data_IF_749458390870
#
_entry.id   IF_749458390870
#
_cell.length_a   1.000
_cell.length_b   1.000
_cell.length_c   1.000
_cell.angle_alpha   90.00
_cell.angle_beta   90.00
_cell.angle_gamma   90.00
#
_symmetry.space_group_name_H-M   'P 1'
#
loop_
_entity.id
_entity.type
_entity.pdbx_description
1 polymer ?
#
# COMPACT_ATOMS: atom_id res chain seq x y z
N UNK A 1 17.90 -29.50 -5.10
CA UNK A 1 17.11 -29.62 -5.91
C UNK A 1 15.88 -29.18 -6.31
N UNK A 2 15.75 -29.33 -7.61
CA UNK A 2 14.38 -28.33 -8.01
C UNK A 2 13.16 -28.94 -7.44
N UNK A 3 12.72 -29.97 -7.30
CA UNK A 3 11.51 -30.36 -5.90
C UNK A 3 11.68 -29.84 -4.67
N UNK A 4 12.59 -28.90 -4.45
CA UNK A 4 11.99 -28.12 -3.04
C UNK A 4 12.38 -26.52 -3.34
N UNK A 5 12.52 -26.20 -4.61
CA UNK A 5 12.13 -24.28 -5.24
C UNK A 5 10.74 -24.57 -5.24
N UNK A 6 9.84 -25.90 -5.39
CA UNK A 6 8.24 -25.48 -5.60
C UNK A 6 7.78 -25.43 -3.69
N UNK A 7 8.22 -26.26 -3.06
CA UNK A 7 7.87 -26.54 -1.53
C UNK A 7 8.42 -25.02 -0.72
N UNK A 8 9.36 -24.45 -1.11
CA UNK A 8 9.45 -23.06 -0.54
C UNK A 8 8.71 -22.23 -0.70
N UNK A 9 8.44 -22.05 -1.86
CA UNK A 9 6.84 -20.85 -2.57
C UNK A 9 5.69 -21.31 -1.69
N UNK A 10 5.45 -22.89 -1.81
CA UNK A 10 4.37 -23.49 -0.94
C UNK A 10 4.40 -22.47 0.50
N UNK A 11 5.10 -22.50 1.18
CA UNK A 11 5.59 -22.75 2.53
C UNK A 11 5.93 -21.04 2.74
N UNK A 12 5.75 -19.99 1.82
CA UNK A 12 6.18 -18.68 1.86
C UNK A 12 5.16 -17.96 2.82
N UNK A 13 5.38 -17.38 3.99
CA UNK A 13 4.18 -16.09 4.18
C UNK A 13 4.10 -14.61 3.18
N UNK A 14 2.54 -14.90 3.08
CA UNK A 14 2.45 -13.73 2.35
C UNK A 14 2.43 -12.45 3.17
N UNK A 15 2.98 -10.90 2.66
CA UNK A 15 2.77 -10.26 3.50
C UNK A 15 2.34 -9.04 2.79
N UNK A 16 1.55 -8.34 3.18
CA UNK A 16 0.24 -7.13 2.61
C UNK A 16 1.25 -6.16 2.72
N UNK A 17 1.39 -5.83 1.78
CA UNK A 17 2.44 -4.00 1.82
C UNK A 17 1.23 -3.57 1.66
N UNK A 18 1.26 -1.81 2.56
CA UNK A 18 0.49 -0.76 1.97
C UNK A 18 0.64 -0.07 0.61
N UNK A 19 0.80 -0.42 -0.32
CA UNK A 19 1.56 0.02 -1.72
C UNK A 19 0.41 -0.57 -2.92
N UNK A 20 0.86 0.05 -3.64
CA UNK A 20 -0.37 -0.92 -5.35
C UNK A 20 1.61 -1.30 -6.19
N UNK A 21 1.55 -2.50 -6.49
CA UNK A 21 2.37 -2.77 -7.64
C UNK A 21 2.35 -1.87 -9.11
N UNK A 22 1.07 -2.01 -9.44
CA UNK A 22 0.52 -1.46 -10.45
C UNK A 22 0.93 0.42 -10.27
N UNK A 23 0.75 0.18 -9.55
CA UNK A 23 1.36 2.09 -9.31
C UNK A 23 2.85 2.40 -9.12
N UNK A 24 3.58 2.16 -8.27
CA UNK A 24 4.81 2.04 -7.63
C UNK A 24 5.88 1.41 -8.76
N UNK A 25 5.82 0.00 -9.33
CA UNK A 25 6.41 -0.90 -9.85
C UNK A 25 5.69 -1.49 -10.99
N UNK A 26 5.56 -0.59 -11.89
CA UNK A 26 4.54 -1.35 -13.51
C UNK A 26 5.27 -1.88 -13.73
N UNK A 27 6.79 -1.86 -14.10
CA UNK A 27 7.91 -3.12 -15.15
C UNK A 27 7.53 -4.09 -13.78
N UNK A 28 7.27 -4.33 -12.80
CA UNK A 28 7.60 -5.69 -12.27
C UNK A 28 6.87 -6.80 -12.85
N UNK A 29 5.44 -6.29 -12.88
CA UNK A 29 4.25 -6.87 -13.10
C UNK A 29 4.31 -7.15 -15.06
N UNK A 30 4.83 -5.58 -15.53
CA UNK A 30 4.56 -6.05 -16.99
C UNK A 30 6.13 -6.88 -17.51
N UNK A 31 7.19 -6.90 -17.29
CA UNK A 31 7.90 -6.64 -17.83
C UNK A 31 9.42 -7.92 -17.01
N UNK A 32 8.48 -8.34 -15.74
CA UNK A 32 9.46 -9.07 -15.11
C UNK A 32 10.32 -8.41 -14.43
N UNK A 33 10.53 -6.94 -14.68
CA UNK A 33 11.76 -6.62 -13.94
C UNK A 33 12.22 -6.69 -12.58
N UNK A 34 13.21 -7.11 -11.73
CA UNK A 34 13.77 -7.55 -10.52
C UNK A 34 14.00 -5.67 -9.78
N UNK A 35 13.63 -5.43 -8.98
CA UNK A 35 13.94 -4.54 -7.83
C UNK A 35 14.67 -5.62 -6.79
N UNK A 36 15.66 -4.84 -6.52
CA UNK A 36 16.26 -5.17 -5.04
C UNK A 36 14.81 -4.67 -4.18
N UNK A 37 14.66 -5.26 -3.27
CA UNK A 37 14.10 -5.56 -2.31
C UNK A 37 14.64 -6.09 -0.90
N UNK A 38 14.35 -5.36 0.22
CA UNK A 38 15.03 -5.75 1.44
C UNK A 38 13.99 -4.83 2.56
N UNK A 39 13.96 -5.30 3.95
CA UNK A 39 13.69 -4.72 5.16
C UNK A 39 14.66 -3.33 4.91
N UNK A 40 14.47 -2.55 5.69
CA UNK A 40 15.15 -1.13 5.91
C UNK A 40 15.72 -0.92 7.22
N UNK A 41 15.21 -2.06 8.34
CA UNK A 41 15.51 -1.50 9.93
C UNK A 41 15.52 -3.46 9.75
N UNK A 42 15.75 -3.28 11.85
CA UNK A 42 16.45 -4.98 12.24
C UNK A 42 17.33 -5.65 11.52
N UNK A 43 18.31 -4.93 10.95
CA UNK A 43 19.63 -5.32 9.21
C UNK A 43 20.36 -6.03 10.55
N UNK A 44 20.16 -6.09 11.86
CA UNK A 44 21.49 -6.64 13.07
C UNK A 44 20.83 -7.95 13.29
N UNK A 45 19.45 -8.29 13.07
CA UNK A 45 18.91 -9.35 13.07
C UNK A 45 18.55 -10.78 12.11
N UNK A 46 18.92 -11.77 12.36
CA UNK A 46 18.50 -12.65 11.74
C UNK A 46 17.29 -12.95 10.95
N UNK A 47 17.42 -12.93 9.58
CA UNK A 47 15.89 -13.44 9.24
C UNK A 47 15.41 -14.51 9.17
N UNK A 48 14.51 -15.30 10.06
CA UNK A 48 14.32 -16.77 10.38
C UNK A 48 12.94 -16.65 9.18
N UNK A 49 11.74 -16.05 8.60
CA UNK A 49 10.86 -16.31 7.73
C UNK A 49 11.32 -16.37 6.28
N UNK A 50 10.51 -16.79 6.09
CA UNK A 50 10.64 -16.81 4.19
C UNK A 50 9.33 -16.19 3.28
N UNK A 51 9.06 -15.09 2.58
CA UNK A 51 7.71 -14.40 2.48
C UNK A 51 8.02 -13.77 0.88
N UNK A 52 7.02 -13.33 0.54
CA UNK A 52 6.30 -12.58 -0.90
C UNK A 52 5.29 -11.47 -0.18
N UNK A 53 5.82 -10.37 -0.96
CA UNK A 53 4.55 -9.15 -0.94
C UNK A 53 3.33 -9.64 -1.62
N UNK A 54 2.25 -9.42 -1.02
CA UNK A 54 1.46 -8.69 -1.82
C UNK A 54 0.90 -7.16 -1.74
N UNK A 55 0.08 -6.70 -2.86
CA UNK A 55 -0.42 -5.45 -2.52
C UNK A 55 -1.88 -5.38 -1.76
N UNK A 56 -2.23 -4.08 -2.06
CA UNK A 56 -3.22 -3.67 -1.29
C UNK A 56 -4.46 -4.13 -2.30
N UNK A 57 -4.12 -4.20 -3.76
CA UNK A 57 -5.16 -4.31 -4.98
C UNK A 57 -5.71 -5.59 -4.80
N UNK A 58 -7.02 -5.49 -5.17
CA UNK A 58 -7.69 -7.19 -5.52
C UNK A 58 -7.26 -8.08 -6.78
N UNK A 59 -6.36 -7.29 -7.36
CA UNK A 59 -5.86 -8.18 -8.36
C UNK A 59 -4.39 -9.21 -7.79
N UNK A 60 -4.74 -10.36 -8.29
CA UNK A 60 -3.86 -11.39 -7.79
C UNK A 60 -2.53 -11.32 -8.18
N UNK A 61 -2.29 -10.38 -9.52
CA UNK A 61 -0.96 -9.89 -10.24
C UNK A 61 -0.03 -9.11 -9.16
N UNK A 62 -0.95 -8.17 -8.39
CA UNK A 62 -0.42 -7.16 -7.43
C UNK A 62 0.21 -8.09 -6.20
N UNK A 63 2.01 -8.48 -6.96
CA UNK A 63 2.50 -9.08 -5.99
C UNK A 63 3.92 -9.01 -6.13
N UNK A 64 5.06 -8.94 -5.39
CA UNK A 64 6.50 -9.05 -5.58
C UNK A 64 6.90 -10.01 -5.43
N UNK A 65 7.15 -11.54 -6.29
CA UNK A 65 7.40 -12.83 -5.36
C UNK A 65 8.40 -13.22 -6.51
N UNK A 66 9.39 -12.33 -7.05
CA UNK A 66 10.83 -12.52 -7.72
C UNK A 66 11.28 -11.33 -6.90
N UNK A 67 12.82 -12.26 -6.31
CA UNK A 67 13.58 -11.36 -5.58
C UNK A 67 15.42 -11.51 -6.27
N UNK A 68 16.30 -10.65 -6.59
CA UNK A 68 17.41 -10.62 -6.75
C UNK A 68 18.38 -11.54 -6.10
N UNK A 69 19.22 -12.42 -6.69
CA UNK A 69 19.84 -13.06 -5.85
C UNK A 69 21.12 -13.45 -7.01
N UNK A 70 22.47 -13.95 -6.35
CA UNK A 70 23.86 -13.60 -6.91
C UNK A 70 24.13 -14.70 -8.23
N UNK A 71 22.83 -15.99 -8.23
CA UNK A 71 23.14 -16.82 -9.27
C UNK A 71 21.85 -16.89 -10.58
N UNK A 72 20.83 -17.02 -9.82
CA UNK A 72 19.55 -17.33 -10.11
C UNK A 72 17.96 -16.56 -9.48
N UNK A 73 17.07 -16.02 -9.94
CA UNK A 73 16.29 -15.21 -9.12
C UNK A 73 15.86 -16.00 -8.40
N UNK A 74 15.29 -15.81 -7.01
CA UNK A 74 14.42 -16.43 -6.11
C UNK A 74 13.03 -16.15 -6.28
N UNK A 75 12.18 -16.71 -5.70
CA UNK A 75 11.01 -16.44 -5.42
C UNK A 75 10.50 -16.27 -4.31
N UNK A 76 11.17 -15.98 -3.03
CA UNK A 76 10.86 -15.87 -1.76
C UNK A 76 11.94 -14.84 -1.42
N UNK A 77 11.98 -14.02 -0.42
CA UNK A 77 12.77 -13.31 0.25
C UNK A 77 13.24 -13.60 2.29
N UNK A 78 14.22 -13.41 2.49
CA UNK A 78 14.18 -13.73 3.49
C UNK A 78 13.69 -12.52 4.78
N UNK A 79 12.25 -12.96 5.97
CA UNK A 79 12.38 -11.48 6.26
C UNK A 79 12.21 -11.90 7.80
N UNK A 80 12.31 -11.05 8.65
CA UNK A 80 12.22 -11.25 10.13
C UNK A 80 10.48 -11.45 10.75
N UNK A 81 10.54 -12.41 11.46
CA UNK A 81 9.05 -12.31 12.09
C UNK A 81 8.63 -11.00 12.41
N UNK A 82 6.83 -10.90 12.36
CA UNK A 82 6.36 -9.70 12.63
C UNK A 82 6.18 -9.91 14.30
N UNK A 83 6.19 -8.66 14.28
CA UNK A 83 6.21 -7.67 15.98
C UNK A 83 4.80 -6.96 16.11
N UNK A 84 4.57 -6.86 16.91
CA UNK A 84 3.52 -5.49 17.16
C UNK A 84 4.09 -3.53 16.78
N UNK A 85 4.86 -4.07 16.06
CA UNK A 85 5.70 -2.44 15.47
C UNK A 85 5.84 -2.71 13.79
N UNK A 86 6.16 -1.27 13.12
CA UNK A 86 5.93 -1.09 11.97
C UNK A 86 7.20 -2.21 11.22
N UNK A 87 6.97 -2.64 10.22
CA UNK A 87 7.88 -3.38 9.36
C UNK A 87 8.04 -2.82 7.79
N UNK A 88 8.99 -1.83 7.81
CA UNK A 88 8.85 -1.18 6.64
C UNK A 88 10.30 -2.25 5.50
N UNK A 89 9.60 -2.02 4.09
CA UNK A 89 10.85 -2.59 2.75
C UNK A 89 10.95 -1.75 2.18
N UNK A 90 12.19 -1.38 1.68
CA UNK A 90 12.38 -0.41 1.00
C UNK A 90 12.89 -1.44 -0.45
N UNK A 91 12.01 -1.03 -1.29
CA UNK A 91 11.93 -1.40 -3.42
C UNK A 91 13.18 -0.18 -3.69
N UNK A 92 13.92 -0.90 -4.26
CA UNK A 92 15.47 0.32 -4.56
C UNK A 92 15.30 0.16 -6.59
N UNK A 93 16.24 1.08 -7.03
CA UNK A 93 16.00 1.09 -8.08
C UNK A 93 14.78 1.57 -9.09
N UNK A 94 14.12 1.92 -8.31
CA UNK A 94 12.75 1.92 -8.81
C UNK A 94 12.50 3.97 -9.92
N UNK A 95 13.87 4.51 -9.52
CA UNK A 95 14.05 6.33 -10.29
C UNK A 95 13.92 5.66 -11.53
N UNK A 96 13.80 5.10 -12.33
CA UNK A 96 13.74 5.89 -13.95
C UNK A 96 12.72 4.47 -14.34
N UNK A 97 11.84 5.19 -15.57
CA UNK A 97 10.03 4.76 -16.21
C UNK A 97 9.03 4.40 -14.95
N UNK A 98 9.39 4.00 -13.64
CA UNK A 98 8.34 3.70 -12.75
C UNK A 98 7.42 4.60 -12.35
N UNK A 99 7.60 5.86 -12.11
CA UNK A 99 7.09 7.24 -11.45
C UNK A 99 5.57 7.08 -12.93
N UNK A 100 6.41 7.32 -14.12
CA UNK A 100 5.45 8.20 -15.25
C UNK A 100 4.64 6.82 -16.03
N UNK A 101 4.73 5.36 -15.73
CA UNK A 101 4.06 4.03 -16.14
C UNK A 101 3.15 3.77 -15.14
N UNK A 102 2.76 4.77 -13.99
CA UNK A 102 2.25 4.06 -13.04
C UNK A 102 0.78 4.19 -13.31
N UNK A 103 -0.57 3.02 -12.76
CA UNK A 103 -1.53 3.47 -13.45
C UNK A 103 -2.27 3.04 -12.04
N UNK A 104 -3.74 3.95 -11.89
CA UNK A 104 -4.69 4.27 -11.11
C UNK A 104 -5.56 2.53 -10.75
N UNK A 105 -4.61 1.57 -10.86
CA UNK A 105 -5.36 -0.02 -10.63
C UNK A 105 -6.05 0.29 -9.14
N UNK A 106 -7.20 -0.20 -9.26
CA UNK A 106 -8.51 -0.28 -7.92
C UNK A 106 -8.34 1.28 -7.90
N UNK A 107 -8.02 2.81 -8.29
CA UNK A 107 -8.25 4.11 -7.87
C UNK A 107 -7.25 4.33 -6.70
N UNK A 108 -6.22 3.67 -6.80
CA UNK A 108 -4.87 3.65 -5.66
C UNK A 108 -3.94 5.10 -6.93
N UNK A 109 -3.73 6.41 -5.91
CA UNK A 109 -3.08 7.27 -6.96
C UNK A 109 -1.70 7.31 -6.58
N UNK A 110 -1.12 8.65 -6.99
CA UNK A 110 0.22 8.69 -6.77
C UNK A 110 0.35 8.50 -5.21
N UNK A 111 1.70 8.15 -4.92
CA UNK A 111 2.11 7.92 -3.74
C UNK A 111 2.90 9.91 -3.19
N UNK A 112 3.16 10.19 -1.97
CA UNK A 112 3.77 11.11 -1.19
C UNK A 112 5.54 10.78 -2.10
N UNK A 113 6.17 11.35 -2.33
CA UNK A 113 7.61 11.72 -2.95
C UNK A 113 8.14 12.72 -2.00
N UNK A 114 9.51 12.51 -1.58
CA UNK A 114 10.08 13.43 -0.35
C UNK A 114 11.64 13.40 -1.39
N UNK A 115 12.09 14.73 -1.75
CA UNK A 115 13.47 15.20 -1.89
C UNK A 115 14.20 15.19 -0.96
N UNK A 116 15.03 13.97 -0.64
CA UNK A 116 16.59 14.59 0.38
C UNK A 116 17.60 14.72 -0.05
N UNK A 117 18.18 15.78 0.80
CA UNK A 117 19.12 16.10 0.54
C UNK A 117 20.57 15.98 1.23
N UNK A 118 21.57 15.32 1.45
CA UNK A 118 22.72 15.80 2.22
C UNK A 118 23.17 17.27 2.50
N UNK A 119 23.00 17.72 3.38
CA UNK A 119 23.69 19.58 3.76
C UNK A 119 25.17 19.04 4.32
N UNK A 120 25.56 20.19 4.71
CA UNK A 120 26.70 20.30 5.64
C UNK A 120 27.00 19.47 6.88
N UNK A 121 27.78 18.74 7.03
CA UNK A 121 27.93 18.32 8.01
C UNK A 121 27.14 17.19 8.24
N UNK A 122 26.87 16.34 7.21
CA UNK A 122 26.25 15.11 7.23
C UNK A 122 24.52 15.25 7.50
N UNK A 123 24.20 16.35 7.74
CA UNK A 123 22.79 16.71 8.19
C UNK A 123 21.87 16.21 7.09
N UNK A 124 20.88 15.83 7.15
CA UNK A 124 19.59 14.95 6.12
C UNK A 124 18.71 16.62 6.41
N UNK A 125 18.60 16.59 4.94
CA UNK A 125 17.83 17.58 4.84
C UNK A 125 16.71 17.63 4.15
N UNK A 126 14.79 17.57 4.12
CA UNK A 126 13.67 17.50 3.48
C UNK A 126 13.97 19.13 2.59
N UNK A 127 14.25 18.65 1.64
CA UNK A 127 14.33 19.61 0.65
C UNK A 127 12.55 19.97 -0.45
N UNK A 128 12.12 19.09 -0.78
CA UNK A 128 10.80 18.98 -1.33
C UNK A 128 9.70 18.15 -0.68
N UNK A 129 8.99 18.06 -0.66
CA UNK A 129 7.47 17.29 -0.21
C UNK A 129 6.63 17.38 -1.36
N UNK A 130 6.09 16.38 -2.55
CA UNK A 130 5.37 15.80 -2.88
C UNK A 130 4.35 15.50 -1.95
N UNK A 131 2.90 15.81 -1.73
CA UNK A 131 1.20 15.09 -1.27
C UNK A 131 0.87 13.83 -2.73
N UNK A 132 0.88 12.64 -2.41
CA UNK A 132 0.09 11.70 -3.02
C UNK A 132 -1.38 12.17 -3.29
N UNK A 133 -2.26 11.09 -4.21
CA UNK A 133 -3.11 11.98 -4.13
C UNK A 133 -4.38 11.29 -3.27
N UNK A 134 -4.75 11.97 -2.98
CA UNK A 134 -5.88 12.02 -1.83
C UNK A 134 -7.09 11.27 -3.14
N UNK A 135 -8.25 10.41 -2.37
CA UNK A 135 -9.35 10.01 -3.04
C UNK A 135 -10.43 11.12 -4.39
N UNK A 136 -10.50 12.31 -3.36
CA UNK A 136 -11.63 13.09 -4.28
C UNK A 136 -10.64 13.72 -5.44
N UNK A 137 -8.82 13.51 -5.39
CA UNK A 137 -8.18 14.12 -6.86
C UNK A 137 -8.22 12.32 -7.91
N UNK A 138 -8.57 11.00 -7.35
CA UNK A 138 -8.39 9.94 -8.54
C UNK A 138 -9.60 10.02 -8.59
N UNK A 139 -11.14 10.38 -7.97
CA UNK A 139 -12.22 10.52 -8.13
C UNK A 139 -12.53 11.60 -9.79
N UNK A 140 -12.12 12.19 -9.24
CA UNK A 140 -11.74 13.43 -10.35
C UNK A 140 -11.20 13.30 -11.84
N UNK A 141 -10.36 12.30 -11.72
CA UNK A 141 -9.56 11.72 -12.64
C UNK A 141 -10.59 10.96 -13.86
N UNK A 142 -11.89 10.03 -13.30
CA UNK A 142 -12.44 9.48 -13.34
C UNK A 142 -13.61 10.40 -13.79
N UNK A 143 -13.90 11.59 -13.62
CA UNK A 143 -15.19 12.41 -13.94
C UNK A 143 -16.29 12.47 -12.60
N UNK A 144 -16.07 12.23 -11.40
CA UNK A 144 -16.74 12.79 -10.49
C UNK A 144 -16.58 13.84 -9.80
N UNK A 145 -17.11 14.66 -9.12
CA UNK A 145 -17.24 16.06 -8.31
C UNK A 145 -17.54 15.70 -6.78
N UNK A 146 -16.57 15.72 -6.70
CA UNK A 146 -16.72 15.72 -4.99
C UNK A 146 -18.03 16.96 -4.65
N UNK A 147 -18.01 18.06 -5.00
CA UNK A 147 -19.28 18.22 -4.70
C UNK A 147 -20.94 17.94 -4.93
N UNK A 148 -21.00 17.31 -6.08
CA UNK A 148 -22.11 16.31 -6.50
C UNK A 148 -21.98 15.31 -5.25
N UNK A 149 -20.77 14.54 -5.28
CA UNK A 149 -20.72 13.09 -4.45
C UNK A 149 -20.88 13.49 -3.26
N UNK A 150 -20.68 14.90 -2.42
CA UNK A 150 -20.91 15.34 -0.75
C UNK A 150 -22.32 15.52 -1.22
N UNK A 151 -23.31 15.78 -1.80
CA UNK A 151 -24.80 16.90 -2.29
C UNK A 151 -25.40 15.28 -2.04
N UNK A 152 -25.08 14.22 -2.69
CA UNK A 152 -25.98 12.84 -2.85
C UNK A 152 -25.49 12.24 -1.54
N UNK A 153 -24.48 12.47 -0.71
CA UNK A 153 -24.59 11.71 0.60
C UNK A 153 -25.47 12.13 1.18
N UNK A 154 -25.47 13.79 1.36
CA UNK A 154 -26.02 14.52 2.76
C UNK A 154 -27.64 14.05 2.08
N UNK A 155 -28.00 13.98 0.76
CA UNK A 155 -29.97 13.88 0.19
C UNK A 155 -30.25 11.94 0.58
N UNK A 156 -28.90 10.92 0.58
CA UNK A 156 -29.33 9.98 0.86
C UNK A 156 -29.34 9.67 2.49
N UNK A 157 -28.66 10.68 3.35
CA UNK A 157 -28.43 10.75 4.86
C UNK A 157 -30.14 11.43 5.24
N UNK A 158 -30.44 12.71 4.90
CA UNK A 158 -31.80 12.94 5.32
C UNK A 158 -32.71 12.11 4.55
N UNK A 159 -33.23 11.49 3.58
CA UNK A 159 -33.94 10.07 3.50
C UNK A 159 -33.83 9.16 4.81
N UNK A 160 -32.75 8.75 5.01
CA UNK A 160 -32.28 8.17 6.22
C UNK A 160 -33.16 8.42 7.26
N UNK A 161 -32.92 10.06 7.48
CA UNK A 161 -33.16 10.12 8.89
C UNK A 161 -34.83 10.51 8.83
N UNK A 162 -35.58 10.67 7.67
CA UNK A 162 -37.12 10.62 7.55
C UNK A 162 -37.43 9.57 7.80
N UNK A 163 -36.87 8.76 7.38
CA UNK A 163 -37.30 6.80 7.45
C UNK A 163 -37.43 6.91 9.13
N UNK A 164 -36.48 7.54 9.75
CA UNK A 164 -35.89 6.51 10.95
C UNK A 164 -34.93 5.47 11.36
N UNK A 165 -34.23 5.68 10.32
CA UNK A 165 -33.56 4.37 9.73
C UNK A 165 -31.93 4.67 10.69
N UNK A 166 -31.69 5.75 10.83
CA UNK A 166 -30.93 6.46 11.21
C UNK A 166 -30.66 7.66 12.38
N UNK A 167 -29.79 7.52 13.68
CA UNK A 167 -30.02 9.24 14.55
C UNK A 167 -29.58 10.06 13.67
N UNK A 168 -29.90 11.05 14.80
CA UNK A 168 -29.10 12.75 14.55
C UNK A 168 -27.82 12.60 14.46
N UNK A 169 -27.07 12.12 15.59
CA UNK A 169 -26.01 11.79 15.78
C UNK A 169 -25.30 11.05 14.89
N UNK A 170 -25.70 9.80 14.63
CA UNK A 170 -25.16 9.12 13.36
C UNK A 170 -25.05 9.83 11.59
N UNK A 171 -26.34 10.41 11.65
CA UNK A 171 -26.32 11.42 10.78
C UNK A 171 -24.95 12.58 10.76
N UNK A 172 -24.65 12.74 11.55
CA UNK A 172 -23.43 13.64 11.70
C UNK A 172 -22.06 12.96 11.59
N UNK A 173 -22.17 11.99 11.95
CA UNK A 173 -20.88 10.82 12.20
C UNK A 173 -20.86 10.55 10.70
N UNK A 174 -21.66 10.19 9.67
CA UNK A 174 -21.80 9.42 8.54
C UNK A 174 -21.51 10.56 7.68
N UNK A 175 -21.87 11.68 7.74
CA UNK A 175 -21.55 13.28 6.83
C UNK A 175 -19.80 12.85 7.13
N UNK A 176 -19.87 13.80 8.12
CA UNK A 176 -18.33 13.71 8.62
C UNK A 176 -17.17 12.92 8.11
N UNK A 177 -17.36 11.54 8.34
CA UNK A 177 -16.70 9.83 7.74
C UNK A 177 -16.68 10.21 6.87
N UNK A 178 -17.78 10.27 5.72
CA UNK A 178 -17.98 10.75 4.51
C UNK A 178 -17.18 11.71 3.75
N UNK A 179 -17.13 13.04 4.41
CA UNK A 179 -15.80 14.09 3.84
C UNK A 179 -14.74 13.36 3.87
N UNK A 180 -14.34 13.14 5.44
CA UNK A 180 -13.30 12.88 5.58
C UNK A 180 -12.21 11.75 4.88
N UNK A 181 -13.17 10.39 4.06
CA UNK A 181 -13.03 9.16 3.67
C UNK A 181 -12.18 10.42 2.53
N UNK A 182 -13.35 10.81 1.86
CA UNK A 182 -13.22 12.10 0.25
C UNK A 182 -11.75 12.68 0.47
N UNK A 183 -11.41 13.38 1.31
CA UNK A 183 -10.57 14.16 1.39
C UNK A 183 -8.70 12.96 2.05
N UNK A 184 -9.23 11.85 1.91
CA UNK A 184 -8.24 11.30 3.03
C UNK A 184 -7.25 10.70 1.67
N UNK A 185 -6.14 10.12 1.70
CA UNK A 185 -5.21 9.52 1.17
C UNK A 185 -5.56 8.38 0.35
N UNK A 186 -5.27 8.04 -0.85
CA UNK A 186 -5.71 6.71 -1.17
C UNK A 186 -5.27 5.05 -1.06
N UNK A 187 -4.65 5.39 -0.07
CA UNK A 187 -3.95 4.11 0.71
C UNK A 187 -4.29 4.00 2.50
N UNK A 188 -4.02 2.96 2.71
CA UNK A 188 -4.73 2.41 4.09
C UNK A 188 -3.87 3.37 5.21
N UNK A 189 -4.84 4.02 6.62
CA UNK A 189 -4.60 4.29 7.47
C UNK A 189 -3.97 3.08 8.42
N UNK A 190 -2.83 3.96 9.82
CA UNK A 190 -2.31 2.76 10.28
C UNK A 190 -3.26 2.18 11.77
N UNK A 191 -4.84 3.06 11.37
CA UNK A 191 -5.44 2.93 12.45
C UNK A 191 -6.47 2.25 11.57
N UNK A 192 -7.01 1.69 10.29
CA UNK A 192 -7.35 1.31 9.86
C UNK A 192 -7.05 -0.44 9.51
N UNK A 193 -6.10 -0.12 9.50
CA UNK A 193 -4.51 -1.73 9.47
C UNK A 193 -5.09 -2.61 10.73
N UNK A 194 -5.56 -1.61 11.81
CA UNK A 194 -5.52 -2.33 13.12
C UNK A 194 -6.96 -3.28 13.11
N UNK A 195 -7.65 -3.00 12.50
CA UNK A 195 -9.45 -3.52 12.54
C UNK A 195 -8.93 -4.56 11.33
N UNK A 196 -8.39 -4.77 10.63
CA UNK A 196 -8.28 -5.37 9.61
C UNK A 196 -7.75 -6.94 9.81
N UNK A 197 -6.78 -6.66 10.23
CA UNK A 197 -5.91 -7.45 11.43
C UNK A 197 -6.39 -8.62 12.41
N UNK A 198 -7.44 -8.36 12.99
CA UNK A 198 -8.38 -9.31 13.82
C UNK A 198 -9.23 -9.88 12.69
N UNK A 199 -9.13 -10.18 11.55
CA UNK A 199 -10.34 -11.01 10.47
C UNK A 199 -9.17 -12.09 9.93
N UNK A 200 -7.58 -11.54 9.56
CA UNK A 200 -6.99 -12.52 8.79
C UNK A 200 -6.15 -13.71 9.56
N UNK A 201 -6.22 -14.92 8.89
CA UNK A 201 -5.73 -15.93 9.56
C UNK A 201 -4.04 -15.63 9.73
N UNK A 202 -3.94 -16.09 10.60
CA UNK A 202 -2.50 -16.57 11.60
C UNK A 202 -1.12 -16.55 10.23
N UNK A 203 -1.51 -16.68 9.05
CA UNK A 203 -0.54 -16.69 7.69
C UNK A 203 -0.46 -15.58 7.06
N UNK A 204 -0.92 -14.62 7.42
CA UNK A 204 -0.76 -13.58 6.68
C UNK A 204 -0.56 -12.45 7.42
N UNK A 205 0.57 -11.28 7.32
CA UNK A 205 0.84 -10.26 7.83
C UNK A 205 0.78 -9.17 7.09
N UNK A 206 0.50 -7.92 7.87
CA UNK A 206 0.26 -6.61 7.02
C UNK A 206 1.54 -5.94 7.00
N UNK A 207 2.47 -5.26 6.42
CA UNK A 207 3.25 -4.69 6.60
C UNK A 207 3.07 -3.13 6.50
N UNK A 208 4.25 -2.60 7.18
CA UNK A 208 3.45 -0.81 7.14
C UNK A 208 4.90 -0.15 6.02
#
# INVERSE_FOLDING_TARGET
PDELQGLERAMADTYYGNFSVFQSAPDHWAVRQLFPTMPIHRLDEEPTRRGVFADLTCDSDGRIDQFINRRETRHVLPLHPPNNEPYYIGVFLVGAYQEILGDLHNLFGDTDAVHVRLGENDRIEIEHIVEGDSVEEVLGYVQFSRAELVERARRAIETALRKGTITVEESARLRRRYEQGLSGYTYLDVEDAKEEISVIPRKVTQLR
#
